data_IF_229857325544
#
_entry.id   IF_229857325544
#
_cell.length_a   1.000
_cell.length_b   1.000
_cell.length_c   1.000
_cell.angle_alpha   90.00
_cell.angle_beta   90.00
_cell.angle_gamma   90.00
#
_symmetry.space_group_name_H-M   'P 1'
#
loop_
_entity.id
_entity.type
_entity.pdbx_description
1 polymer ?
#
# COMPACT_ATOMS: atom_id res chain seq x y z
N UNK A 1 20.81 20.56 22.02
CA UNK A 1 19.73 20.08 22.46
C UNK A 1 19.90 18.89 23.19
N UNK A 2 19.48 18.68 24.70
CA UNK A 2 19.93 17.75 25.63
C UNK A 2 20.10 16.25 25.24
N UNK A 3 21.46 15.47 25.06
CA UNK A 3 21.68 13.92 24.24
C UNK A 3 20.94 13.07 24.58
N UNK A 4 20.16 12.77 26.10
CA UNK A 4 19.11 12.37 26.85
C UNK A 4 17.98 12.37 26.08
N UNK A 5 17.17 13.42 25.93
CA UNK A 5 16.31 13.77 25.16
C UNK A 5 16.26 13.66 23.71
N UNK A 6 17.18 13.54 22.96
CA UNK A 6 17.28 12.91 21.66
C UNK A 6 17.41 11.56 21.60
N UNK A 7 18.31 10.74 22.63
CA UNK A 7 18.09 9.57 23.10
C UNK A 7 16.66 8.84 23.36
N UNK A 8 16.21 9.53 24.22
CA UNK A 8 14.61 9.63 24.42
C UNK A 8 13.58 9.33 23.79
N UNK A 9 13.46 10.07 22.30
CA UNK A 9 13.10 10.37 21.15
C UNK A 9 13.20 9.40 19.82
N UNK A 10 14.34 9.20 19.96
CA UNK A 10 14.92 8.17 19.39
C UNK A 10 14.31 6.41 19.74
N UNK A 11 14.16 6.16 20.97
CA UNK A 11 13.70 5.10 21.80
C UNK A 11 12.10 4.73 21.22
N UNK A 12 11.81 6.00 21.43
CA UNK A 12 10.05 5.91 21.54
C UNK A 12 9.67 5.99 19.76
N UNK A 13 10.58 6.98 18.78
CA UNK A 13 9.97 5.96 17.64
C UNK A 13 10.12 4.85 17.10
N UNK A 14 11.02 4.53 17.80
CA UNK A 14 11.74 2.60 16.95
C UNK A 14 10.55 1.96 17.88
N UNK A 15 10.17 2.49 19.21
CA UNK A 15 8.08 1.66 19.75
C UNK A 15 7.49 1.62 18.77
N UNK A 16 7.22 2.71 18.36
CA UNK A 16 5.73 2.90 17.76
C UNK A 16 6.01 2.20 15.87
N UNK A 17 7.41 2.20 15.59
CA UNK A 17 7.41 1.64 14.05
C UNK A 17 7.57 0.53 14.28
N UNK A 18 7.86 -0.54 15.51
CA UNK A 18 7.67 -1.68 15.77
C UNK A 18 5.83 -2.09 15.84
N UNK A 19 5.12 -1.20 17.04
CA UNK A 19 3.39 -1.46 16.67
C UNK A 19 3.23 -1.22 15.14
N UNK A 20 3.52 -0.09 14.00
CA UNK A 20 3.37 0.14 12.73
C UNK A 20 3.92 -1.18 12.05
N UNK A 21 5.11 -2.07 12.42
CA UNK A 21 5.77 -2.97 11.78
C UNK A 21 4.44 -4.31 11.96
N UNK A 22 4.15 -4.46 13.11
CA UNK A 22 2.88 -5.80 13.46
C UNK A 22 1.90 -5.46 12.65
N UNK A 23 1.31 -4.06 13.26
CA UNK A 23 0.07 -3.65 12.49
C UNK A 23 -0.02 -4.19 10.77
N UNK A 24 0.97 -3.53 10.24
CA UNK A 24 1.42 -4.01 8.84
C UNK A 24 1.52 -5.15 8.28
N UNK A 25 2.45 -6.21 9.12
CA UNK A 25 2.54 -7.50 9.00
C UNK A 25 1.01 -7.96 8.97
N UNK A 26 0.27 -8.31 10.61
CA UNK A 26 -0.74 -8.78 10.26
C UNK A 26 -1.90 -7.76 9.01
N UNK A 27 -2.15 -7.06 8.83
CA UNK A 27 -2.91 -6.68 7.97
C UNK A 27 -2.37 -6.97 6.79
N UNK A 28 -1.28 -7.23 6.09
CA UNK A 28 -0.78 -7.97 4.95
C UNK A 28 -1.03 -8.97 5.21
N UNK A 29 -0.48 -10.36 5.89
CA UNK A 29 -1.09 -11.41 6.09
C UNK A 29 -2.60 -11.85 5.97
N UNK A 30 -3.22 -10.47 6.71
CA UNK A 30 -4.95 -11.06 6.55
C UNK A 30 -5.76 -10.58 5.27
N UNK A 31 -5.23 -9.34 4.61
CA UNK A 31 -5.47 -8.95 3.52
C UNK A 31 -5.27 -9.96 1.94
N UNK A 32 -4.07 -9.95 2.17
CA UNK A 32 -3.22 -11.24 1.02
C UNK A 32 -3.54 -12.36 0.77
N UNK A 33 -3.43 -12.84 2.33
CA UNK A 33 -3.48 -14.53 2.48
C UNK A 33 -4.73 -15.31 3.18
N UNK A 34 -5.10 -14.41 4.25
CA UNK A 34 -5.50 -15.25 5.30
C UNK A 34 -6.98 -15.28 4.88
N UNK A 35 -7.44 -13.85 4.87
CA UNK A 35 -8.98 -13.76 4.45
C UNK A 35 -9.50 -14.03 2.88
N UNK A 36 -9.03 -13.86 1.67
CA UNK A 36 -9.06 -14.45 0.61
C UNK A 36 -9.22 -16.35 0.93
N UNK A 37 -8.64 -17.35 1.33
CA UNK A 37 -8.03 -18.56 1.65
C UNK A 37 -9.06 -19.20 2.70
N UNK A 38 -9.60 -18.34 3.54
CA UNK A 38 -10.97 -18.26 4.81
C UNK A 38 -12.12 -18.94 4.12
N UNK A 39 -12.17 -17.59 3.25
CA UNK A 39 -13.52 -16.95 2.52
C UNK A 39 -14.10 -18.31 1.53
N UNK A 40 -12.78 -18.76 0.76
CA UNK A 40 -12.97 -19.63 -0.56
C UNK A 40 -13.12 -21.05 0.04
N UNK A 41 -12.17 -21.31 0.77
CA UNK A 41 -12.27 -23.07 1.60
C UNK A 41 -13.17 -22.83 2.54
N UNK A 42 -13.78 -22.26 3.69
CA UNK A 42 -14.23 -22.43 5.15
C UNK A 42 -15.62 -21.76 4.43
N UNK A 43 -15.78 -20.68 4.15
CA UNK A 43 -17.29 -20.00 4.28
C UNK A 43 -17.32 -20.09 2.58
N UNK A 44 -17.07 -20.71 2.16
CA UNK A 44 -17.18 -20.69 0.22
C UNK A 44 -17.91 -19.97 -0.53
N UNK A 45 -17.53 -18.71 0.12
CA UNK A 45 -17.74 -17.11 -0.63
C UNK A 45 -16.91 -17.28 -1.59
N UNK A 46 -18.05 -16.38 -2.66
CA UNK A 46 -17.63 -16.14 -3.95
C UNK A 46 -16.59 -14.83 -3.85
N UNK A 47 -15.53 -14.85 -4.37
CA UNK A 47 -14.79 -13.96 -4.88
C UNK A 47 -14.95 -12.45 -4.64
N UNK A 48 -16.04 -12.29 -5.48
CA UNK A 48 -16.85 -10.92 -5.19
C UNK A 48 -17.14 -10.46 -3.47
N UNK A 49 -17.63 -11.13 -2.92
CA UNK A 49 -17.87 -10.92 -1.65
C UNK A 49 -16.77 -10.79 -0.88
N UNK A 50 -15.40 -11.71 -1.25
CA UNK A 50 -13.95 -11.51 -0.87
C UNK A 50 -13.57 -9.74 -1.23
N UNK A 51 -13.69 -9.19 -2.45
CA UNK A 51 -13.30 -8.22 -2.81
C UNK A 51 -13.91 -7.18 -2.30
N UNK A 52 -15.38 -7.46 -2.35
CA UNK A 52 -16.09 -6.01 -1.38
C UNK A 52 -15.90 -6.09 0.07
N UNK A 53 -14.88 -7.16 0.69
CA UNK A 53 -14.77 -7.10 2.00
C UNK A 53 -13.09 -6.05 2.18
N UNK A 54 -12.37 -6.68 1.15
CA UNK A 54 -11.09 -6.04 1.43
C UNK A 54 -11.73 -4.38 0.67
N UNK A 55 -12.44 -3.92 -0.49
CA UNK A 55 -12.54 -2.62 -0.68
C UNK A 55 -13.57 -1.76 0.89
N UNK A 56 -14.20 -2.37 1.03
CA UNK A 56 -14.49 -1.60 2.79
C UNK A 56 -13.54 -1.42 3.70
N UNK A 57 -12.67 -2.50 4.18
CA UNK A 57 -11.73 -2.24 5.04
C UNK A 57 -10.87 -0.76 4.32
N UNK A 58 -10.77 -0.71 2.94
CA UNK A 58 -9.79 0.29 2.06
C UNK A 58 -10.41 1.44 2.48
N UNK A 59 -11.91 1.50 2.63
CA UNK A 59 -12.76 3.01 2.94
C UNK A 59 -13.07 2.95 4.66
N UNK A 60 -12.78 2.40 5.10
CA UNK A 60 -13.26 2.49 6.35
C UNK A 60 -11.42 3.11 6.66
N UNK A 61 -10.34 2.60 6.21
CA UNK A 61 -9.28 3.21 6.40
C UNK A 61 -9.05 4.46 6.32
N UNK A 62 -9.33 4.93 4.83
CA UNK A 62 -9.37 6.07 4.50
C UNK A 62 -10.31 7.12 5.39
N UNK A 63 -11.32 6.78 5.54
CA UNK A 63 -12.64 7.46 6.51
C UNK A 63 -11.84 8.01 7.75
N UNK A 64 -11.34 6.93 8.38
CA UNK A 64 -10.39 6.71 9.85
C UNK A 64 -9.28 7.72 9.92
N UNK A 65 -8.86 7.51 8.62
CA UNK A 65 -7.61 8.39 8.68
C UNK A 65 -7.60 9.82 8.82
N UNK A 66 -8.81 10.55 8.08
CA UNK A 66 -9.11 12.10 8.07
C UNK A 66 -9.27 12.10 9.61
N UNK A 67 -10.38 11.17 10.02
CA UNK A 67 -11.04 11.83 11.62
C UNK A 67 -9.53 11.76 12.55
N UNK A 68 -8.92 10.30 12.55
CA UNK A 68 -7.65 10.31 13.45
C UNK A 68 -7.04 11.38 13.29
N UNK A 69 -6.61 12.25 12.33
CA UNK A 69 -5.91 13.38 12.17
C UNK A 69 -6.68 14.32 13.31
N UNK A 70 -8.05 14.60 13.15
CA UNK A 70 -8.61 15.39 13.90
C UNK A 70 -8.58 15.03 15.95
N UNK A 71 -8.75 13.37 15.94
CA UNK A 71 -9.12 13.49 17.36
C UNK A 71 -7.26 13.25 17.70
N UNK A 72 -6.69 12.97 16.86
CA UNK A 72 -5.04 12.72 17.68
C UNK A 72 -4.62 14.07 17.85
N UNK A 73 -5.31 15.93 17.48
CA UNK A 73 -4.94 16.95 17.84
C UNK A 73 -5.97 16.94 19.76
N UNK A 74 -6.54 15.97 19.89
CA UNK A 74 -7.93 16.31 20.92
C UNK A 74 -7.39 15.32 21.83
N UNK A 75 -7.12 13.65 21.69
CA UNK A 75 -7.00 12.79 22.58
C UNK A 75 -5.23 12.73 22.72
N UNK A 76 -5.04 12.05 23.56
CA UNK A 76 -3.78 11.11 23.39
C UNK A 76 -4.13 9.74 22.48
N UNK A 77 -2.37 9.90 22.10
CA UNK A 77 -2.28 8.61 20.78
C UNK A 77 -2.61 7.03 21.34
N UNK A 78 -2.30 7.08 22.79
CA UNK A 78 -2.98 5.84 22.95
C UNK A 78 -4.29 5.41 23.21
N UNK A 79 -5.40 6.46 23.22
CA UNK A 79 -6.15 6.47 23.40
C UNK A 79 -7.01 6.23 21.51
N UNK A 80 -6.15 6.62 21.06
CA UNK A 80 -7.13 6.78 19.33
C UNK A 80 -6.34 5.33 18.62
N UNK A 81 -5.19 5.01 18.98
CA UNK A 81 -4.01 3.98 18.37
C UNK A 81 -4.88 3.00 18.73
N UNK A 82 -4.87 2.96 20.70
CA UNK A 82 -5.98 1.28 21.39
C UNK A 82 -6.93 1.22 21.25
N UNK A 83 -7.72 2.43 20.83
CA UNK A 83 -8.80 2.32 20.57
C UNK A 83 -9.38 1.86 19.30
N UNK A 84 -8.51 2.49 17.89
CA UNK A 84 -8.60 2.28 16.70
C UNK A 84 -8.38 0.03 16.79
N UNK A 85 -7.01 -0.04 17.57
CA UNK A 85 -6.81 -1.39 17.56
C UNK A 85 -7.83 -2.14 18.08
N UNK A 86 -8.31 -1.59 19.41
CA UNK A 86 -9.33 -2.65 20.41
C UNK A 86 -10.25 -3.14 19.15
N UNK A 87 -11.04 -1.96 18.10
CA UNK A 87 -12.46 -2.27 17.34
C UNK A 87 -11.94 -3.09 16.05
N UNK A 88 -10.58 -3.22 15.78
CA UNK A 88 -10.00 -3.70 14.93
C UNK A 88 -9.91 -5.89 15.48
N UNK A 89 -9.24 -5.53 16.61
CA UNK A 89 -9.34 -6.90 17.14
C UNK A 89 -11.34 -7.36 17.70
N UNK A 90 -11.76 -6.62 17.54
CA UNK A 90 -13.22 -6.96 17.84
C UNK A 90 -13.63 -7.72 16.09
N UNK A 91 -13.46 -7.41 15.14
CA UNK A 91 -13.15 -7.33 13.71
C UNK A 91 -12.80 -8.44 13.52
N UNK A 92 -11.64 -9.43 14.00
CA UNK A 92 -10.84 -10.48 13.73
C UNK A 92 -11.78 -11.46 14.79
N UNK A 93 -12.02 -11.58 15.80
CA UNK A 93 -12.86 -12.14 16.70
C UNK A 93 -14.20 -12.53 15.83
N UNK A 94 -15.04 -11.43 15.09
CA UNK A 94 -15.97 -12.03 14.37
C UNK A 94 -16.23 -12.70 13.47
N UNK A 95 -14.75 -12.85 12.70
CA UNK A 95 -14.29 -13.35 11.56
C UNK A 95 -14.77 -14.81 11.77
N UNK A 96 -14.82 -14.64 12.89
CA UNK A 96 -14.67 -16.30 13.24
C UNK A 96 -16.15 -16.94 13.60
N UNK A 97 -16.94 -16.31 13.73
CA UNK A 97 -18.53 -15.65 14.50
C UNK A 97 -19.74 -16.50 13.35
N UNK A 98 -21.09 -16.29 13.87
CA UNK A 98 -21.50 -16.67 12.36
C UNK A 98 -21.20 -16.56 11.26
N UNK A 99 -21.96 -17.91 10.11
CA UNK A 99 -21.18 -17.97 8.78
C UNK A 99 -21.74 -16.70 8.05
N UNK A 100 -22.27 -15.87 8.22
CA UNK A 100 -23.16 -14.73 7.42
C UNK A 100 -22.52 -13.90 6.83
N UNK A 101 -22.12 -13.52 5.38
CA UNK A 101 -21.88 -12.80 4.77
C UNK A 101 -21.38 -10.94 4.89
N UNK A 102 -22.84 -10.39 6.11
CA UNK A 102 -22.86 -9.10 6.52
C UNK A 102 -21.94 -9.16 7.61
N UNK A 103 -21.54 -10.23 8.61
CA UNK A 103 -20.46 -10.30 9.98
C UNK A 103 -19.57 -10.70 9.10
N UNK A 104 -18.90 -11.02 8.11
CA UNK A 104 -18.04 -11.25 7.39
C UNK A 104 -17.34 -9.72 7.07
N UNK A 105 -18.28 -8.76 5.99
CA UNK A 105 -17.97 -7.62 5.54
C UNK A 105 -17.60 -6.61 7.18
N UNK A 106 -18.53 -6.78 7.89
CA UNK A 106 -18.62 -5.64 8.75
C UNK A 106 -17.27 -6.39 9.88
N UNK A 107 -16.74 -7.52 10.07
CA UNK A 107 -15.71 -7.70 10.52
C UNK A 107 -14.28 -7.35 9.74
N UNK A 108 -14.14 -6.66 8.42
CA UNK A 108 -13.23 -6.89 7.52
C UNK A 108 -13.40 -4.99 7.62
N UNK A 109 -14.50 -4.24 7.67
CA UNK A 109 -14.67 -2.87 8.34
C UNK A 109 -13.77 -2.52 9.30
N UNK A 110 -14.31 -3.34 10.44
CA UNK A 110 -13.92 -3.63 11.95
C UNK A 110 -12.71 -3.31 11.46
N UNK A 111 -11.87 -4.03 11.36
CA UNK A 111 -10.67 -4.00 11.37
C UNK A 111 -9.61 -2.98 10.47
N UNK A 112 -10.47 -2.68 9.66
CA UNK A 112 -10.10 -1.10 8.87
C UNK A 112 -9.83 0.09 10.14
N UNK A 113 -10.44 -0.21 10.88
CA UNK A 113 -10.44 0.84 11.91
C UNK A 113 -9.05 1.55 12.54
N UNK A 114 -8.36 0.12 13.30
CA UNK A 114 -6.91 0.13 13.89
C UNK A 114 -5.46 0.51 13.25
N UNK A 115 -6.06 0.65 11.58
CA UNK A 115 -4.68 0.71 10.48
C UNK A 115 -3.96 2.10 10.67
N UNK A 116 -4.77 2.98 10.39
CA UNK A 116 -4.27 4.27 9.97
C UNK A 116 -3.69 5.43 11.11
N UNK A 117 -4.25 4.61 12.67
CA UNK A 117 -3.95 5.78 13.85
C UNK A 117 -2.62 5.47 13.51
N UNK A 118 -1.98 4.88 13.86
CA UNK A 118 -0.35 4.42 14.02
C UNK A 118 0.13 4.72 13.50
N UNK A 119 0.02 4.65 11.90
CA UNK A 119 0.57 5.63 10.91
C UNK A 119 0.87 7.17 10.81
N UNK A 120 -0.46 7.62 11.11
CA UNK A 120 -0.11 8.98 11.66
C UNK A 120 0.49 9.61 12.83
N UNK A 121 0.25 8.86 13.85
CA UNK A 121 1.61 8.60 15.07
C UNK A 121 2.96 8.73 14.77
N UNK A 122 2.98 8.04 14.15
CA UNK A 122 4.89 7.60 13.66
C UNK A 122 4.80 8.77 12.79
N UNK A 123 4.09 9.09 11.70
CA UNK A 123 4.28 10.78 11.19
C UNK A 123 4.89 12.12 12.02
N UNK A 124 3.93 11.98 13.03
CA UNK A 124 4.05 12.85 14.23
C UNK A 124 5.18 13.24 14.73
N UNK A 125 5.80 12.49 14.65
CA UNK A 125 7.05 12.07 15.69
C UNK A 125 7.99 12.49 15.07
N UNK A 126 8.17 12.58 13.62
CA UNK A 126 9.38 12.51 12.59
C UNK A 126 9.79 14.60 12.94
N UNK A 127 11.32 14.38 13.28
CA UNK A 127 11.81 15.87 13.44
C UNK A 127 12.31 16.41 12.15
N UNK A 128 12.55 18.07 12.16
CA UNK A 128 12.50 18.38 11.20
C UNK A 128 13.96 18.05 10.48
N UNK A 129 15.18 17.96 11.72
CA UNK A 129 16.56 17.83 11.73
C UNK A 129 16.48 16.33 10.49
N UNK A 130 15.90 15.70 10.88
CA UNK A 130 16.16 14.15 10.00
C UNK A 130 14.92 13.95 9.72
N UNK A 131 14.11 14.40 8.80
CA UNK A 131 13.11 14.40 8.43
C UNK A 131 13.54 13.30 6.92
N UNK A 132 14.12 13.31 6.29
CA UNK A 132 14.15 12.31 5.49
C UNK A 132 14.79 11.26 5.93
N UNK A 133 15.66 10.72 6.60
CA UNK A 133 16.04 9.79 7.27
C UNK A 133 14.81 8.70 7.89
N UNK A 134 14.08 9.62 9.03
CA UNK A 134 13.22 8.77 10.31
C UNK A 134 11.83 8.50 8.93
N UNK A 135 11.59 9.22 8.16
CA UNK A 135 10.70 9.10 6.70
C UNK A 135 10.81 7.95 6.00
N UNK A 136 12.33 7.33 5.62
CA UNK A 136 12.65 6.80 4.79
C UNK A 136 12.66 5.19 5.92
N UNK A 137 12.73 5.33 6.55
CA UNK A 137 13.32 4.16 8.03
C UNK A 137 11.42 3.61 8.26
N UNK A 138 10.71 4.39 8.42
CA UNK A 138 9.14 4.29 8.66
C UNK A 138 8.05 3.93 7.28
N UNK A 139 8.74 4.15 6.09
CA UNK A 139 8.00 3.35 4.74
C UNK A 139 8.75 2.08 3.77
N UNK A 140 10.09 1.86 4.96
CA UNK A 140 10.88 0.47 5.05
C UNK A 140 10.28 -0.26 6.31
N UNK A 141 10.00 -0.04 7.45
CA UNK A 141 8.76 -0.26 8.31
C UNK A 141 7.75 -1.31 7.43
N UNK A 142 6.97 -0.18 6.92
CA UNK A 142 5.73 0.16 6.58
C UNK A 142 5.79 -1.71 5.51
N UNK A 143 6.38 -0.96 4.28
CA UNK A 143 6.60 -2.09 3.22
C UNK A 143 7.28 -3.20 3.86
N UNK A 144 8.31 -3.60 4.38
CA UNK A 144 8.40 -5.08 5.35
C UNK A 144 7.43 -6.24 5.83
N UNK A 145 6.76 -4.93 6.57
CA UNK A 145 5.12 -5.65 7.29
C UNK A 145 4.40 -5.88 6.65
N UNK A 146 3.91 -5.10 5.75
CA UNK A 146 2.85 -5.33 4.51
C UNK A 146 3.30 -6.40 3.92
N UNK A 147 4.58 -6.36 3.51
CA UNK A 147 5.32 -7.82 2.53
C UNK A 147 5.45 -9.17 3.04
N UNK A 148 6.10 -8.64 4.29
CA UNK A 148 6.75 -10.02 4.92
C UNK A 148 5.48 -10.82 5.86
N UNK A 149 4.11 -10.03 5.68
CA UNK A 149 2.74 -10.67 6.32
C UNK A 149 2.68 -11.87 5.85
N UNK A 150 2.16 -11.73 4.82
CA UNK A 150 1.40 -12.78 3.41
C UNK A 150 2.85 -13.63 3.44
N UNK A 151 4.16 -13.56 3.20
CA UNK A 151 5.47 -14.37 3.26
C UNK A 151 5.20 -15.35 4.19
N UNK A 152 4.94 -14.76 5.59
CA UNK A 152 5.58 -15.94 6.65
C UNK A 152 4.15 -16.33 6.77
N UNK A 153 3.26 -16.20 6.68
CA UNK A 153 2.00 -16.70 7.15
C UNK A 153 1.35 -18.04 6.28
N UNK A 154 1.83 -18.01 4.93
CA UNK A 154 1.49 -18.65 4.27
C UNK A 154 2.35 -20.40 4.32
N UNK A 155 3.11 -19.88 5.14
CA UNK A 155 3.85 -21.06 5.33
C UNK A 155 2.86 -21.52 6.45
N UNK A 156 2.26 -21.09 7.71
CA UNK A 156 1.63 -21.66 8.54
C UNK A 156 0.56 -22.21 7.89
N UNK A 157 0.01 -21.04 6.62
CA UNK A 157 -1.92 -21.63 5.82
C UNK A 157 -1.44 -23.37 6.12
N UNK A 158 -0.59 -23.74 5.17
CA UNK A 158 -0.22 -25.06 4.79
C UNK A 158 -0.36 -26.29 5.65
N UNK A 159 -0.43 -25.86 6.96
CA UNK A 159 0.29 -26.47 8.16
C UNK A 159 -1.44 -26.33 9.05
N UNK A 160 -1.92 -25.52 9.11
CA UNK A 160 -3.50 -25.01 9.68
C UNK A 160 -4.27 -23.69 9.56
N UNK A 161 -4.98 -23.40 8.89
CA UNK A 161 -6.10 -22.18 9.04
C UNK A 161 -6.09 -22.12 10.55
N UNK A 162 -6.76 -22.78 11.41
CA UNK A 162 -6.57 -22.27 12.59
C UNK A 162 -5.71 -21.73 13.45
N UNK A 163 -4.47 -22.10 13.57
CA UNK A 163 -3.34 -21.77 13.50
C UNK A 163 -3.09 -20.66 13.27
N UNK A 164 -3.59 -20.53 12.57
CA UNK A 164 -2.86 -19.09 11.41
C UNK A 164 -3.65 -17.95 11.81
N UNK A 165 -4.97 -18.54 12.69
CA UNK A 165 -6.10 -17.62 12.76
C UNK A 165 -5.61 -17.27 14.38
N UNK A 166 -5.07 -17.48 15.13
CA UNK A 166 -4.80 -17.46 16.73
C UNK A 166 -3.63 -16.90 16.57
N UNK A 167 -2.17 -17.02 15.48
CA UNK A 167 -1.32 -16.31 15.16
C UNK A 167 -1.97 -14.84 15.13
N UNK A 168 -2.27 -14.56 13.95
CA UNK A 168 -3.27 -13.25 13.52
C UNK A 168 -3.70 -12.57 14.78
N UNK A 169 -4.23 -13.43 15.50
CA UNK A 169 -5.19 -12.83 16.37
C UNK A 169 -4.29 -12.57 17.74
N UNK A 170 -3.11 -13.40 18.10
CA UNK A 170 -2.14 -13.06 18.76
C UNK A 170 -1.11 -11.83 18.18
N UNK A 171 -0.59 -11.68 17.78
CA UNK A 171 0.34 -10.84 16.80
C UNK A 171 -0.76 -9.35 16.96
N UNK A 172 -2.12 -9.11 16.89
CA UNK A 172 -2.56 -8.14 16.99
C UNK A 172 -3.17 -8.17 18.15
N UNK A 173 -3.50 -8.26 19.21
CA UNK A 173 -3.44 -8.16 20.47
C UNK A 173 -2.37 -7.66 21.42
N UNK A 174 -1.14 -8.44 20.93
CA UNK A 174 0.13 -7.90 21.67
C UNK A 174 0.31 -6.27 20.74
N UNK A 175 0.35 -5.94 19.57
CA UNK A 175 -0.11 -4.74 19.16
C UNK A 175 -1.20 -3.84 19.85
N UNK A 176 -2.36 -4.56 20.66
CA UNK A 176 -2.72 -3.22 21.70
C UNK A 176 -2.14 -3.51 22.61
N UNK A 177 -1.98 -4.30 23.07
CA UNK A 177 -0.91 -3.92 24.90
C UNK A 177 0.18 -3.18 24.58
N UNK A 178 1.03 -3.27 23.61
CA UNK A 178 2.24 -2.30 22.89
C UNK A 178 1.17 -0.72 22.98
N UNK A 179 0.33 -0.65 22.37
CA UNK A 179 -0.29 0.41 22.07
C UNK A 179 -0.25 1.22 23.27
N UNK A 180 -1.03 0.76 24.34
CA UNK A 180 -1.57 1.15 25.86
C UNK A 180 -0.16 1.79 26.12
N UNK A 181 1.00 1.20 26.04
CA UNK A 181 2.33 1.62 26.75
C UNK A 181 3.04 3.44 25.43
N UNK A 182 1.75 3.73 24.80
CA UNK A 182 2.29 4.63 23.98
C UNK A 182 2.00 6.34 24.53
N UNK A 183 2.71 7.00 25.15
CA UNK A 183 2.85 8.20 26.02
C UNK A 183 2.72 9.68 25.62
N UNK A 184 2.24 10.45 25.82
CA UNK A 184 1.58 11.50 25.50
C UNK A 184 0.82 11.84 24.57
N UNK A 185 0.63 13.43 24.32
CA UNK A 185 -0.44 14.00 23.16
C UNK A 185 0.77 14.07 22.34
N UNK A 186 0.23 13.59 20.91
CA UNK A 186 1.30 14.01 19.80
C UNK A 186 1.30 15.23 19.95
N UNK A 187 2.85 15.78 19.78
CA UNK A 187 2.76 17.27 19.51
C UNK A 187 3.10 17.69 18.24
N UNK A 188 1.27 18.01 18.35
CA UNK A 188 0.64 18.83 16.95
C UNK A 188 1.62 20.31 16.40
N UNK A 189 2.75 19.97 16.35
CA UNK A 189 2.76 21.61 15.33
C UNK A 189 1.15 21.83 15.35
N UNK A 190 0.83 23.44 15.90
CA UNK A 190 -0.16 24.12 16.03
C UNK A 190 -0.63 23.84 13.88
N UNK A 191 -1.27 23.09 13.53
CA UNK A 191 -1.50 23.87 11.96
C UNK A 191 -1.89 24.86 11.66
N UNK A 192 -1.50 25.98 11.35
CA UNK A 192 -2.33 27.23 10.69
C UNK A 192 -3.86 26.78 9.59
N UNK A 193 -4.46 27.02 10.44
CA UNK A 193 -5.62 26.34 9.77
C UNK A 193 -6.04 27.52 8.22
N UNK A 194 -5.75 26.81 7.37
CA UNK A 194 -5.84 27.29 5.98
C UNK A 194 -7.23 27.35 5.55
N UNK A 195 -8.00 28.46 5.28
CA UNK A 195 -9.29 28.96 5.04
C UNK A 195 -9.32 27.92 3.65
N UNK A 196 -10.75 26.72 3.62
CA UNK A 196 -11.75 25.97 3.25
C UNK A 196 -10.90 26.29 1.59
N UNK A 197 -11.16 27.72 1.28
CA UNK A 197 -11.29 28.33 -0.08
C UNK A 197 -10.04 28.76 -0.20
N UNK A 198 -8.72 28.48 0.13
CA UNK A 198 -7.33 28.36 -0.26
C UNK A 198 -7.07 27.09 -0.76
N UNK A 199 -8.01 26.46 0.29
CA UNK A 199 -7.41 24.70 0.27
C UNK A 199 -8.03 24.42 -0.88
N UNK A 200 -9.05 24.72 -1.31
CA UNK A 200 -10.06 23.93 -2.50
C UNK A 200 -9.34 24.85 -4.10
N UNK A 201 -8.98 25.82 -3.92
CA UNK A 201 -8.10 27.02 -5.01
C UNK A 201 -6.85 25.92 -5.22
N UNK A 202 -5.79 25.59 -3.85
CA UNK A 202 -4.89 25.09 -4.70
C UNK A 202 -4.89 23.58 -4.93
N UNK A 203 -6.08 23.13 -4.51
CA UNK A 203 -6.40 21.59 -4.88
C UNK A 203 -7.15 21.51 -6.39
N UNK A 204 -7.34 22.56 -6.57
CA UNK A 204 -7.51 22.81 -8.42
C UNK A 204 -7.16 22.87 -9.00
N UNK A 205 -6.39 23.84 -8.71
CA UNK A 205 -4.79 24.23 -9.40
C UNK A 205 -3.72 23.21 -9.42
N UNK A 206 -3.87 22.22 -8.61
CA UNK A 206 -2.80 21.60 -8.55
C UNK A 206 -3.64 19.89 -9.43
N UNK A 207 -4.94 19.37 -9.21
CA UNK A 207 -5.68 19.03 -10.10
C UNK A 207 -5.44 18.91 -11.93
N UNK A 208 -5.31 20.31 -11.84
CA UNK A 208 -5.82 20.64 -13.23
C UNK A 208 -4.39 20.47 -14.03
N UNK A 209 -3.15 20.24 -13.14
CA UNK A 209 -2.06 20.58 -13.44
C UNK A 209 -1.88 19.05 -13.80
N UNK A 210 -1.85 18.29 -12.66
CA UNK A 210 -1.64 16.41 -12.65
C UNK A 210 -2.67 16.00 -13.78
N UNK A 211 -3.31 16.77 -14.41
CA UNK A 211 -4.30 15.93 -15.71
C UNK A 211 -3.76 14.62 -16.15
N UNK A 212 -2.57 14.66 -16.76
CA UNK A 212 -2.04 14.08 -17.19
C UNK A 212 -1.46 12.65 -16.63
N UNK A 213 -1.44 12.80 -15.15
CA UNK A 213 -1.07 12.05 -14.37
C UNK A 213 -1.90 11.05 -13.75
N UNK A 214 -3.13 11.67 -13.57
CA UNK A 214 -4.63 11.25 -13.00
C UNK A 214 -5.09 9.75 -13.51
N UNK A 215 -5.09 9.62 -15.11
CA UNK A 215 -5.28 7.99 -15.74
C UNK A 215 -4.25 7.25 -15.19
N UNK A 216 -3.05 7.54 -15.26
CA UNK A 216 -2.56 6.36 -14.89
C UNK A 216 -1.97 5.84 -13.56
N UNK A 217 -2.12 7.45 -12.69
CA UNK A 217 -2.49 6.89 -11.14
C UNK A 217 -3.75 6.03 -10.75
N UNK A 218 -4.45 6.26 -11.28
CA UNK A 218 -5.96 5.17 -10.96
C UNK A 218 -5.71 4.26 -11.44
N UNK A 219 -5.32 3.72 -13.38
CA UNK A 219 -5.28 2.85 -13.55
C UNK A 219 -4.17 1.92 -12.96
N UNK A 220 -2.95 2.06 -12.50
CA UNK A 220 -1.94 1.43 -11.43
C UNK A 220 -2.72 0.77 -10.49
N UNK A 221 -3.32 1.75 -9.40
CA UNK A 221 -3.93 1.01 -8.27
C UNK A 221 -4.77 -0.17 -8.79
N UNK A 222 -5.55 0.35 -9.69
CA UNK A 222 -6.71 -0.13 -9.77
C UNK A 222 -6.55 -1.81 -10.37
N UNK A 223 -4.83 -1.79 -11.18
CA UNK A 223 -4.63 -3.25 -11.39
C UNK A 223 -4.09 -4.11 -10.28
N UNK A 224 -3.55 -2.81 -9.74
CA UNK A 224 -3.33 -4.27 -8.41
C UNK A 224 -4.29 -4.14 -7.80
N UNK A 225 -5.04 -3.28 -7.06
CA UNK A 225 -6.57 -3.75 -6.22
C UNK A 225 -7.09 -4.69 -7.24
N UNK A 226 -7.20 -4.84 -8.53
CA UNK A 226 -8.35 -6.16 -9.01
C UNK A 226 -7.13 -7.77 -8.78
N UNK A 227 -5.71 -7.57 -8.19
CA UNK A 227 -5.17 -9.03 -8.00
C UNK A 227 -5.64 -9.37 -6.27
N UNK A 228 -5.56 -8.26 -5.81
CA UNK A 228 -5.90 -8.65 -4.04
C UNK A 228 -6.59 -10.16 -3.45
N UNK A 229 -7.35 -10.11 -4.13
CA UNK A 229 -9.01 -10.78 -3.97
C UNK A 229 -8.51 -12.21 -4.81
N UNK A 230 -7.32 -12.15 -5.67
CA UNK A 230 -7.59 -13.05 -6.93
C UNK A 230 -6.16 -14.07 -6.64
N UNK A 231 -5.41 -13.44 -6.59
CA UNK A 231 -3.97 -13.86 -6.00
C UNK A 231 -3.84 -15.56 -5.42
N UNK A 232 -4.26 -15.67 -4.21
CA UNK A 232 -3.76 -17.13 -3.59
C UNK A 232 -4.72 -17.91 -4.19
N UNK A 233 -5.83 -17.74 -4.91
CA UNK A 233 -6.86 -18.47 -5.18
C UNK A 233 -6.02 -18.68 -6.85
N UNK A 234 -5.69 -18.11 -7.38
CA UNK A 234 -4.97 -17.88 -9.09
C UNK A 234 -3.84 -19.28 -8.79
N UNK A 235 -2.78 -18.78 -7.62
CA UNK A 235 -1.49 -19.60 -7.13
C UNK A 235 -1.71 -21.04 -6.73
N UNK A 236 -3.23 -21.20 -6.33
CA UNK A 236 -3.81 -22.94 -5.83
C UNK A 236 -4.19 -23.58 -6.85
N UNK A 237 -5.56 -22.40 -7.28
CA UNK A 237 -6.40 -23.48 -8.36
C UNK A 237 -5.81 -23.43 -9.94
N UNK A 238 -5.13 -22.66 -10.07
CA UNK A 238 -4.73 -22.31 -11.50
C UNK A 238 -3.13 -22.79 -11.55
N UNK A 239 -2.22 -22.57 -10.77
CA UNK A 239 -0.28 -22.83 -11.25
C UNK A 239 -0.43 -23.94 -9.87
N UNK A 240 -1.47 -24.59 -9.43
CA UNK A 240 -1.40 -25.89 -8.46
C UNK A 240 -0.22 -25.55 -7.12
N UNK A 241 0.20 -24.50 -6.98
CA UNK A 241 1.03 -23.88 -5.60
C UNK A 241 0.32 -24.46 -4.43
N UNK A 242 1.56 -24.97 -3.46
CA UNK A 242 0.99 -24.82 -2.17
C UNK A 242 0.85 -23.60 -1.80
N UNK A 243 0.78 -23.18 -0.63
CA UNK A 243 0.89 -21.75 0.24
C UNK A 243 2.11 -21.59 0.20
N UNK A 244 2.80 -22.31 0.65
CA UNK A 244 4.59 -22.31 0.82
C UNK A 244 5.22 -21.50 -0.57
N UNK A 245 4.82 -22.55 -1.31
CA UNK A 245 5.66 -22.00 -2.77
C UNK A 245 4.67 -20.99 -3.12
N UNK A 246 3.36 -20.53 -2.74
CA UNK A 246 3.71 -18.84 -3.22
C UNK A 246 4.24 -17.85 -2.37
N UNK A 247 4.91 -18.18 -0.90
CA UNK A 247 5.09 -17.66 -0.48
C UNK A 247 6.57 -17.36 -1.05
N UNK A 248 7.12 -18.54 -1.51
CA UNK A 248 8.24 -18.17 -2.19
C UNK A 248 8.41 -17.42 -3.75
N UNK A 249 7.30 -17.43 -4.55
CA UNK A 249 6.79 -16.69 -5.19
C UNK A 249 7.26 -15.08 -4.76
N UNK A 250 6.37 -15.00 -3.77
CA UNK A 250 6.08 -13.65 -3.23
C UNK A 250 7.28 -12.90 -2.68
N UNK A 251 8.00 -13.63 -1.92
CA UNK A 251 9.31 -13.41 -1.76
C UNK A 251 10.45 -12.95 -3.07
N UNK A 252 10.32 -13.85 -3.72
CA UNK A 252 11.48 -13.78 -4.86
C UNK A 252 10.93 -12.31 -5.45
N UNK A 253 9.63 -11.88 -5.82
CA UNK A 253 9.16 -10.84 -6.34
C UNK A 253 9.83 -9.55 -5.47
N UNK A 254 9.38 -9.77 -3.95
CA UNK A 254 9.76 -8.59 -3.25
C UNK A 254 11.25 -8.09 -2.63
N UNK A 255 11.94 -9.36 -2.76
CA UNK A 255 13.54 -9.61 -2.74
C UNK A 255 13.96 -8.66 -4.01
N UNK A 256 13.67 -9.13 -4.89
CA UNK A 256 14.47 -8.56 -6.27
C UNK A 256 13.69 -7.11 -6.39
N UNK A 257 12.88 -6.63 -6.04
CA UNK A 257 12.15 -5.19 -5.76
C UNK A 257 12.85 -4.52 -5.33
N UNK A 258 12.90 -4.94 -3.76
CA UNK A 258 14.00 -4.18 -2.34
C UNK A 258 15.50 -4.30 -3.20
N UNK A 259 15.97 -5.32 -3.47
CA UNK A 259 17.77 -5.19 -4.21
C UNK A 259 17.91 -4.20 -5.26
N UNK A 260 16.81 -3.98 -6.06
CA UNK A 260 16.89 -3.14 -7.43
C UNK A 260 16.32 -1.69 -7.11
N UNK A 261 15.43 -1.53 -5.99
CA UNK A 261 15.10 -0.21 -5.87
C UNK A 261 15.82 1.21 -5.88
N UNK A 262 17.10 0.71 -5.30
CA UNK A 262 17.67 1.76 -5.12
C UNK A 262 19.21 2.15 -6.63
N UNK A 263 19.40 0.85 -7.34
CA UNK A 263 19.93 1.34 -8.80
C UNK A 263 18.99 1.94 -9.60
N UNK A 264 17.91 1.03 -9.76
CA UNK A 264 16.90 1.56 -10.51
C UNK A 264 16.21 3.16 -10.30
N UNK A 265 16.15 3.61 -8.86
CA UNK A 265 16.04 5.22 -8.30
C UNK A 265 17.36 5.81 -9.10
N UNK A 266 18.89 5.19 -8.89
CA UNK A 266 19.76 6.61 -9.35
C UNK A 266 19.95 6.50 -10.87
N UNK A 267 19.89 4.86 -11.77
CA UNK A 267 19.56 4.97 -12.90
C UNK A 267 18.42 6.08 -13.97
N UNK A 268 17.40 6.04 -13.08
CA UNK A 268 16.08 6.51 -13.66
C UNK A 268 16.77 8.15 -13.48
N UNK A 269 16.77 8.58 -12.14
CA UNK A 269 17.70 10.00 -12.41
C UNK A 269 18.74 10.30 -13.73
N UNK A 270 19.06 9.55 -13.73
CA UNK A 270 20.64 9.98 -14.87
C UNK A 270 19.80 9.30 -16.49
N UNK A 271 18.93 8.29 -16.29
CA UNK A 271 18.43 8.29 -18.16
C UNK A 271 17.37 8.91 -18.18
N UNK A 272 16.25 9.26 -17.08
CA UNK A 272 15.10 10.02 -17.56
C UNK A 272 13.99 9.24 -16.85
N UNK A 273 12.93 9.78 -15.81
CA UNK A 273 11.96 9.11 -15.59
C UNK A 273 10.95 8.40 -16.59
N UNK A 274 10.43 9.09 -17.68
CA UNK A 274 10.08 8.71 -18.65
C UNK A 274 10.05 7.40 -19.25
N UNK A 275 10.95 7.23 -19.85
CA UNK A 275 11.73 5.93 -20.11
C UNK A 275 11.91 4.81 -19.19
N UNK A 276 12.23 4.97 -18.03
CA UNK A 276 11.87 3.96 -16.68
C UNK A 276 10.35 3.95 -16.51
N UNK A 277 9.56 4.58 -16.51
CA UNK A 277 8.03 4.16 -16.31
C UNK A 277 7.42 3.61 -17.79
N UNK A 278 7.65 3.59 -18.96
CA UNK A 278 7.53 3.14 -20.07
C UNK A 278 7.97 1.52 -20.41
N UNK A 279 9.19 1.01 -19.81
CA UNK A 279 9.92 0.18 -19.41
C UNK A 279 9.27 -0.41 -17.93
N UNK A 280 9.64 -0.10 -17.80
CA UNK A 280 9.10 -1.16 -16.25
C UNK A 280 7.24 -1.02 -16.30
N UNK A 281 6.49 -0.22 -16.87
CA UNK A 281 5.07 -0.77 -17.35
C UNK A 281 4.86 -1.80 -18.41
N UNK A 282 5.95 -1.79 -19.31
CA UNK A 282 5.52 -2.41 -20.08
C UNK A 282 6.00 -4.02 -20.05
N UNK A 283 6.94 -3.50 -18.91
CA UNK A 283 7.97 -5.40 -18.65
C UNK A 283 7.35 -5.67 -17.50
N UNK A 284 6.43 -5.33 -16.23
CA UNK A 284 5.65 -5.28 -15.12
C UNK A 284 4.15 -6.20 -16.10
N UNK A 285 3.92 -5.81 -17.24
CA UNK A 285 2.77 -5.96 -18.00
C UNK A 285 2.84 -7.73 -18.54
N UNK A 286 4.01 -7.64 -18.86
CA UNK A 286 4.14 -8.44 -19.79
C UNK A 286 4.68 -9.87 -18.70
N UNK A 287 5.42 -9.43 -17.79
CA UNK A 287 5.80 -10.71 -16.74
C UNK A 287 4.35 -10.93 -16.03
N UNK A 288 3.13 -10.03 -15.77
CA UNK A 288 2.17 -10.61 -15.25
C UNK A 288 1.43 -11.73 -16.30
N UNK A 289 1.61 -10.92 -17.21
CA UNK A 289 0.84 -11.67 -18.25
C UNK A 289 1.38 -13.43 -18.79
N UNK A 290 2.38 -12.99 -18.62
CA UNK A 290 3.17 -14.36 -18.61
C UNK A 290 3.10 -15.82 -17.45
N UNK A 291 2.89 -15.00 -16.53
CA UNK A 291 2.72 -15.96 -15.29
C UNK A 291 0.85 -16.76 -15.46
N UNK A 292 0.41 -16.55 -16.24
CA UNK A 292 -0.96 -17.01 -16.59
C UNK A 292 -0.77 -18.29 -17.18
N UNK A 293 0.71 -18.27 -17.60
CA UNK A 293 1.36 -19.74 -18.64
C UNK A 293 1.66 -20.55 -18.07
N UNK A 294 2.18 -20.44 -16.47
CA UNK A 294 3.05 -20.85 -15.99
C UNK A 294 2.70 -21.94 -14.84
N UNK A 295 3.06 -23.34 -15.06
CA UNK A 295 2.33 -24.24 -14.24
C UNK A 295 3.81 -24.64 -13.15
N UNK A 296 4.86 -24.52 -13.83
CA UNK A 296 5.77 -24.84 -12.81
C UNK A 296 6.85 -24.04 -11.74
N UNK A 297 7.02 -24.44 -10.62
CA UNK A 297 7.62 -23.25 -9.37
C UNK A 297 8.72 -22.45 -9.92
N UNK A 298 9.63 -23.18 -11.03
CA UNK A 298 10.80 -22.74 -11.47
C UNK A 298 10.74 -21.11 -12.30
N UNK A 299 10.23 -21.60 -12.97
CA UNK A 299 9.59 -20.42 -14.18
C UNK A 299 8.84 -18.97 -13.51
N UNK A 300 7.79 -20.16 -12.23
CA UNK A 300 6.93 -18.55 -11.49
C UNK A 300 8.19 -18.08 -10.71
N UNK A 301 9.22 -18.14 -10.20
CA UNK A 301 9.79 -17.38 -9.18
C UNK A 301 10.57 -16.82 -10.55
N UNK A 302 10.82 -17.54 -11.69
CA UNK A 302 11.84 -16.24 -12.40
C UNK A 302 11.10 -15.48 -12.53
N UNK A 303 9.78 -15.51 -13.16
CA UNK A 303 8.94 -14.23 -13.14
C UNK A 303 8.28 -13.73 -12.41
N UNK A 304 8.47 -14.11 -11.04
CA UNK A 304 8.30 -12.92 -10.24
C UNK A 304 9.26 -11.97 -9.46
N UNK A 305 10.33 -12.74 -9.86
CA UNK A 305 11.68 -12.06 -9.92
C UNK A 305 11.74 -10.92 -10.98
N UNK A 306 11.46 -11.20 -11.93
CA UNK A 306 10.74 -9.95 -13.15
C UNK A 306 10.27 -9.08 -13.08
N UNK A 307 8.82 -9.39 -12.43
CA UNK A 307 7.75 -8.42 -11.88
C UNK A 307 8.70 -7.45 -10.74
N UNK A 308 8.94 -8.33 -9.56
CA UNK A 308 9.88 -7.40 -9.12
C UNK A 308 10.90 -6.29 -9.62
N UNK A 309 12.14 -7.07 -10.20
CA UNK A 309 13.00 -5.80 -10.81
C UNK A 309 12.17 -4.88 -12.17
N UNK A 310 10.49 -5.28 -12.33
CA UNK A 310 10.20 -4.05 -12.93
C UNK A 310 9.52 -3.33 -12.18
N UNK A 311 8.70 -3.67 -10.88
CA UNK A 311 8.42 -2.91 -10.36
C UNK A 311 9.59 -2.16 -9.40
N UNK A 312 10.77 -2.17 -9.45
CA UNK A 312 11.61 -1.58 -9.00
C UNK A 312 12.16 -0.64 -9.73
N UNK A 313 11.78 -0.37 -11.03
CA UNK A 313 12.14 0.91 -12.45
C UNK A 313 10.78 1.30 -12.28
N UNK A 314 9.62 1.30 -12.13
CA UNK A 314 8.47 2.07 -11.89
C UNK A 314 8.54 2.73 -10.46
N UNK A 315 8.24 1.96 -9.22
CA UNK A 315 7.97 2.77 -7.94
C UNK A 315 9.46 4.11 -7.84
N UNK A 316 10.70 4.10 -8.18
CA UNK A 316 10.99 5.65 -7.77
C UNK A 316 10.97 6.75 -8.67
N UNK A 317 10.88 6.06 -10.05
CA UNK A 317 10.52 6.97 -11.45
C UNK A 317 9.55 7.67 -11.33
N UNK A 318 8.27 6.74 -10.51
CA UNK A 318 6.71 7.27 -9.98
C UNK A 318 6.59 8.30 -8.87
N UNK A 319 7.13 7.98 -8.40
CA UNK A 319 7.31 8.94 -6.89
C UNK A 319 8.20 10.49 -7.49
N UNK A 320 8.87 9.89 -7.82
CA UNK A 320 9.50 11.44 -8.36
C UNK A 320 9.29 12.23 -9.30
N UNK A 321 8.38 11.41 -10.18
CA UNK A 321 7.48 12.18 -11.10
C UNK A 321 5.81 12.82 -10.61
N UNK A 322 5.71 12.18 -9.56
CA UNK A 322 4.63 12.72 -8.93
C UNK A 322 4.98 14.32 -7.53
N UNK A 323 6.12 13.74 -7.81
CA UNK A 323 7.16 15.37 -6.84
C UNK A 323 6.92 16.61 -7.45
N UNK A 324 6.95 16.24 -9.18
CA UNK A 324 7.25 17.27 -9.64
C UNK A 324 5.96 18.11 -9.55
N UNK A 325 4.49 17.55 -9.08
CA UNK A 325 3.24 18.20 -9.37
C UNK A 325 2.81 18.32 -8.18
N UNK A 326 3.43 18.31 -6.70
CA UNK A 326 3.08 18.36 -5.41
C UNK A 326 3.65 20.29 -5.58
N UNK A 327 2.90 21.00 -5.13
CA UNK A 327 2.84 22.73 -4.68
C UNK A 327 3.92 22.79 -3.96
N UNK A 328 4.43 23.86 -4.03
CA UNK A 328 5.43 24.35 -3.24
C UNK A 328 5.26 24.90 -2.07
N UNK A 329 5.66 24.38 -0.69
CA UNK A 329 4.48 25.34 -0.03
C UNK A 329 3.18 24.91 1.15
N UNK A 330 2.76 23.72 0.10
CA UNK A 330 1.70 22.65 0.50
C UNK A 330 1.79 21.67 0.34
N UNK A 331 3.00 20.86 0.47
CA UNK A 331 3.32 19.55 0.15
C UNK A 331 2.60 18.61 0.61
N UNK A 332 2.14 18.58 1.91
CA UNK A 332 0.74 17.41 2.79
C UNK A 332 -0.23 17.24 1.81
N UNK A 333 -0.25 18.71 1.73
CA UNK A 333 -2.22 18.40 1.43
C UNK A 333 -1.90 18.33 -0.60
N UNK A 334 -0.78 18.34 -0.95
CA UNK A 334 -0.56 18.00 -2.29
C UNK A 334 -0.08 16.68 -2.69
N UNK A 335 0.66 15.90 -1.42
CA UNK A 335 0.76 14.71 -1.49
C UNK A 335 -0.92 14.04 -1.49
N UNK A 336 -1.46 14.38 0.16
CA UNK A 336 -2.48 13.80 0.19
C UNK A 336 -4.01 13.61 -1.07
N UNK A 337 -3.54 15.05 -1.86
CA UNK A 337 -4.64 14.90 -3.16
C UNK A 337 -4.02 13.75 -4.07
N UNK A 338 -2.86 13.59 -4.49
CA UNK A 338 -2.22 12.70 -5.23
C UNK A 338 -2.85 11.16 -4.84
N UNK A 339 -2.79 10.96 -3.47
CA UNK A 339 -2.73 9.81 -2.91
C UNK A 339 -4.77 9.59 -2.65
N UNK A 340 -5.10 10.11 -2.67
CA UNK A 340 -6.69 10.28 -2.80
C UNK A 340 -7.23 9.67 -4.10
N UNK A 341 -6.45 10.25 -5.10
CA UNK A 341 -6.80 9.91 -6.54
C UNK A 341 -6.55 7.88 -6.39
N UNK A 342 -5.14 7.83 -6.32
CA UNK A 342 -4.56 6.82 -5.95
C UNK A 342 -5.38 5.43 -5.44
N UNK A 343 -6.49 6.29 -3.90
CA UNK A 343 -7.05 5.54 -3.37
C UNK A 343 -8.24 5.02 -3.97
N UNK A 344 -8.52 5.74 -5.01
CA UNK A 344 -9.79 5.66 -5.68
C UNK A 344 -9.73 3.81 -6.59
N UNK A 345 -8.62 3.82 -6.91
CA UNK A 345 -8.29 2.58 -7.63
C UNK A 345 -8.38 1.51 -6.92
N UNK A 346 -7.43 1.72 -5.75
CA UNK A 346 -7.41 0.53 -4.70
C UNK A 346 -8.63 0.38 -4.12
N UNK A 347 -9.39 0.75 -4.03
CA UNK A 347 -10.66 0.84 -3.50
C UNK A 347 -11.77 0.09 -4.43
N UNK A 348 -11.26 0.39 -5.50
CA UNK A 348 -12.27 0.27 -6.66
C UNK A 348 -12.08 -1.83 -6.93
N UNK A 349 -11.11 -1.69 -7.00
CA UNK A 349 -9.81 -2.74 -7.45
C UNK A 349 -10.26 -3.94 -7.23
N UNK A 350 -10.53 -4.11 -5.71
CA UNK A 350 -10.25 -5.80 -5.20
C UNK A 350 -12.22 -5.89 -5.67
N UNK A 351 -13.46 -4.74 -5.79
CA UNK A 351 -14.78 -5.38 -5.80
C UNK A 351 -14.76 -5.89 -7.54
N UNK A 352 -14.33 -4.84 -8.37
CA UNK A 352 -14.08 -5.11 -9.35
C UNK A 352 -12.91 -6.43 -9.80
N UNK A 353 -11.87 -7.09 -9.37
CA UNK A 353 -11.13 -7.93 -9.33
C UNK A 353 -12.04 -9.73 -8.97
N UNK A 354 -12.65 -9.16 -7.81
CA UNK A 354 -13.74 -10.21 -7.29
C UNK A 354 -14.77 -10.55 -8.63
N UNK A 355 -15.63 -9.61 -8.71
CA UNK A 355 -16.39 -9.53 -9.63
C UNK A 355 -16.12 -10.45 -11.03
N UNK A 356 -14.97 -10.04 -11.45
CA UNK A 356 -14.47 -10.31 -12.69
C UNK A 356 -13.91 -11.51 -12.38
N UNK A 357 -13.59 -11.92 -11.71
CA UNK A 357 -13.10 -14.04 -11.01
C UNK A 357 -14.06 -14.73 -11.02
N UNK A 358 -15.26 -14.10 -10.63
CA UNK A 358 -16.38 -14.93 -10.33
C UNK A 358 -16.79 -15.17 -11.84
N UNK A 359 -16.99 -13.97 -12.58
CA UNK A 359 -17.76 -14.26 -14.15
C UNK A 359 -16.78 -14.57 -15.37
N UNK A 360 -15.35 -14.47 -15.24
CA UNK A 360 -14.98 -14.97 -16.78
C UNK A 360 -13.46 -15.74 -15.67
N UNK A 361 -13.35 -16.11 -14.59
CA UNK A 361 -12.06 -17.04 -14.26
C UNK A 361 -10.69 -15.94 -13.52
N UNK A 362 -10.41 -16.41 -12.79
CA UNK A 362 -8.77 -15.73 -12.15
C UNK A 362 -7.82 -15.63 -13.69
N UNK A 363 -7.49 -16.27 -14.19
CA UNK A 363 -6.53 -15.65 -15.25
C UNK A 363 -6.73 -14.52 -16.13
N UNK A 364 -8.66 -14.00 -16.20
CA UNK A 364 -8.88 -13.13 -16.98
C UNK A 364 -8.52 -12.12 -16.11
N UNK A 365 -8.41 -12.04 -15.15
CA UNK A 365 -8.27 -11.00 -13.97
C UNK A 365 -6.85 -10.57 -14.21
N UNK A 366 -6.12 -11.52 -14.34
CA UNK A 366 -4.66 -11.40 -13.88
C UNK A 366 -4.04 -10.33 -15.91
N UNK A 367 -5.17 -11.27 -16.43
CA UNK A 367 -4.80 -10.65 -17.67
C UNK A 367 -5.37 -9.08 -18.55
N UNK A 368 -6.20 -8.83 -17.44
CA UNK A 368 -7.00 -7.45 -16.92
C UNK A 368 -6.29 -6.69 -16.80
N UNK A 369 -5.39 -7.28 -15.55
CA UNK A 369 -4.49 -6.33 -15.15
C UNK A 369 -2.99 -5.77 -15.85
N UNK A 370 -2.63 -7.34 -16.35
CA UNK A 370 -1.69 -6.81 -17.26
C UNK A 370 -1.80 -5.84 -18.39
N UNK A 371 -3.40 -5.76 -19.07
CA UNK A 371 -3.21 -4.94 -20.05
C UNK A 371 -3.49 -3.45 -19.37
N UNK A 372 -3.96 -3.85 -18.54
CA UNK A 372 -4.39 -1.90 -17.57
C UNK A 372 -2.64 -1.68 -17.86
N UNK A 373 -2.19 -2.37 -17.29
CA UNK A 373 -0.54 -2.37 -16.98
C UNK A 373 -0.03 -1.90 -18.13
N UNK A 374 0.16 -2.43 -19.37
CA UNK A 374 0.69 -1.95 -20.76
C UNK A 374 -0.48 -0.97 -20.88
N UNK A 375 -1.31 -0.42 -20.52
CA UNK A 375 -2.14 0.77 -21.36
C UNK A 375 -1.13 2.12 -20.58
N UNK A 376 -0.89 2.32 -19.35
CA UNK A 376 -0.36 3.24 -18.94
C UNK A 376 1.07 2.97 -19.56
N UNK A 377 2.09 2.13 -19.80
CA UNK A 377 3.34 2.26 -20.71
C UNK A 377 2.52 2.98 -21.79
N UNK A 378 1.66 2.67 -22.54
CA UNK A 378 1.48 3.35 -24.20
C UNK A 378 1.17 4.63 -23.44
N UNK A 379 0.51 4.92 -22.44
CA UNK A 379 0.10 6.15 -22.38
C UNK A 379 1.08 6.79 -21.65
N UNK A 380 2.28 6.78 -21.68
CA UNK A 380 3.66 7.57 -21.28
C UNK A 380 4.18 7.58 -22.58
N UNK A 381 4.08 6.46 -23.60
CA UNK A 381 4.73 6.75 -24.98
C UNK A 381 3.68 7.83 -25.93
N UNK A 382 2.54 8.33 -25.59
CA UNK A 382 2.11 8.83 -26.18
C UNK A 382 1.69 10.36 -26.09
N UNK A 383 1.99 10.43 -24.38
CA UNK A 383 1.60 11.43 -23.45
C UNK A 383 2.51 12.58 -23.41
N UNK A 384 2.82 13.53 -23.56
CA UNK A 384 3.84 14.23 -23.52
C UNK A 384 3.94 14.67 -21.82
N UNK A 385 4.87 14.03 -20.43
CA UNK A 385 4.62 14.38 -19.51
C UNK A 385 5.72 16.02 -19.68
N UNK A 386 5.09 17.43 -19.57
CA UNK A 386 5.17 18.69 -19.10
C UNK A 386 6.00 18.73 -17.91
N UNK A 387 6.15 19.34 -17.68
CA UNK A 387 6.48 19.36 -16.14
C UNK A 387 5.74 21.15 -15.99
N UNK A 388 4.43 20.84 -14.50
CA UNK A 388 3.95 21.80 -14.66
C UNK A 388 4.28 22.93 -14.13
N UNK A 389 5.63 23.26 -13.86
CA UNK A 389 6.39 24.58 -12.96
C UNK A 389 7.01 25.06 -14.35
N UNK A 390 6.36 26.29 -14.75
CA UNK A 390 7.12 26.65 -15.37
C UNK A 390 8.31 27.69 -13.89
N UNK A 391 9.13 27.38 -13.66
CA UNK A 391 10.10 27.87 -12.52
C UNK A 391 10.35 29.68 -13.23
N UNK A 392 9.67 30.60 -12.64
CA UNK A 392 10.10 31.90 -12.48
C UNK A 392 11.75 32.08 -12.63
N UNK A 393 11.94 32.11 -14.03
CA UNK A 393 13.84 32.26 -14.25
C UNK A 393 14.45 32.47 -13.23
N UNK A 394 15.01 31.91 -11.89
CA UNK A 394 16.16 31.61 -11.33
C UNK A 394 16.84 31.07 -10.42
N UNK A 395 15.83 29.44 -11.01
CA UNK A 395 17.36 28.38 -10.24
C UNK A 395 16.99 26.97 -10.91
N UNK A 396 17.56 27.15 -12.13
CA UNK A 396 18.10 26.31 -12.97
C UNK A 396 18.99 25.32 -12.52
N UNK A 397 18.28 24.19 -12.06
CA UNK A 397 19.25 22.98 -11.63
C UNK A 397 19.66 22.61 -12.45
N UNK A 398 21.18 22.53 -12.47
CA UNK A 398 22.34 22.62 -13.53
C UNK A 398 21.87 20.65 -13.68
N UNK A 399 21.30 19.97 -14.57
CA UNK A 399 21.45 18.43 -14.47
C UNK A 399 20.39 17.70 -15.38
N UNK A 400 19.22 18.61 -15.65
CA UNK A 400 18.27 17.27 -16.44
C UNK A 400 17.94 18.02 -17.30
N UNK A 401 18.93 17.69 -18.42
CA UNK A 401 18.61 17.54 -19.94
C UNK A 401 17.32 17.11 -20.64
N UNK A 402 15.76 17.16 -20.48
CA UNK A 402 15.07 16.84 -21.47
C UNK A 402 15.85 16.66 -23.07
N UNK A 403 16.44 15.51 -23.53
CA UNK A 403 16.30 15.39 -24.79
C UNK A 403 15.24 14.86 -25.28
N UNK A 404 14.71 14.95 -26.34
CA UNK A 404 13.28 15.11 -26.69
C UNK A 404 13.27 13.51 -27.75
#
# INVERSE_FOLDING_TARGET
MDENKQRRLSARLIGYAFILFVVEFVRGAYLLSYLPVYAGNVLHYPVTVVGLAISIHYVVDMIVKGLAGLLLDRFPARVIVGGGMFFSLIGLILLQGPHNVFIFLLSAALFGVGISPIWLVCLSRVTAEQRAFQMGVLYTVWLTGLGAGPVVINFVLDYSLSVTYFILLGLWGLGCLLSMGMGGRAEGTRRKTVTWKVQAGVLKKQLGAAKPLLPPMMLQTLAAGLLVPVLPGFASGVMGLQYAQYSMVLLAGGLCTVICLMPMGKLSDHFGLRGFLIFGFAFLAAALYAMTFLKELEFALLTAALLGVSYACVLPAWNALMALYVPKGHQEMGWGTLSSVEGLGAFIGPVLGGWLADRYGEVFVISASAVLLGAIALWYILVPLQPAVKTDGKTAVKGVTYRG
#
